data_IF_596698361091
#
_entry.id   IF_596698361091
#
_cell.length_a   1.000
_cell.length_b   1.000
_cell.length_c   1.000
_cell.angle_alpha   90.00
_cell.angle_beta   90.00
_cell.angle_gamma   90.00
#
_symmetry.space_group_name_H-M   'P 1'
#
loop_
_entity.id
_entity.type
_entity.pdbx_description
1 polymer ?
#
# COMPACT_ATOMS: atom_id res chain seq x y z
N UNK A 1 -14.68 9.69 -3.28
CA UNK A 1 -13.48 9.32 -4.63
C UNK A 1 -12.74 7.94 -3.87
N UNK A 2 -12.51 7.50 -4.77
CA UNK A 2 -11.36 6.21 -3.93
C UNK A 2 -10.29 6.38 -5.04
N UNK A 3 -8.71 6.10 -4.55
CA UNK A 3 -7.90 6.01 -5.40
C UNK A 3 -7.60 7.04 -6.41
N UNK A 4 -7.37 6.48 -7.87
CA UNK A 4 -7.73 7.47 -9.02
C UNK A 4 -8.88 8.21 -8.77
N UNK A 5 -10.08 7.59 -8.03
CA UNK A 5 -11.40 8.41 -8.29
C UNK A 5 -11.25 9.72 -7.43
N UNK A 6 -10.06 9.70 -6.26
CA UNK A 6 -9.67 10.99 -5.65
C UNK A 6 -8.98 12.35 -6.55
N UNK A 7 -8.20 11.91 -7.71
CA UNK A 7 -7.80 12.55 -8.69
C UNK A 7 -8.86 12.93 -9.08
N UNK A 8 -9.81 12.60 -9.74
CA UNK A 8 -11.09 12.50 -10.73
C UNK A 8 -12.17 13.38 -10.08
N UNK A 9 -12.03 13.52 -8.74
CA UNK A 9 -13.22 13.73 -8.02
C UNK A 9 -12.88 15.16 -7.69
N UNK A 10 -11.37 15.33 -7.40
CA UNK A 10 -11.21 16.61 -6.93
C UNK A 10 -10.96 17.75 -8.81
N UNK A 11 -10.54 16.60 -9.90
CA UNK A 11 -10.60 17.72 -11.23
C UNK A 11 -12.20 18.12 -11.68
N UNK A 12 -13.29 17.08 -11.17
CA UNK A 12 -14.73 17.41 -11.62
C UNK A 12 -14.57 18.74 -10.48
N UNK A 13 -14.71 18.23 -9.09
CA UNK A 13 -15.42 19.62 -8.52
C UNK A 13 -14.35 21.14 -8.75
N UNK A 14 -13.35 21.00 -9.10
CA UNK A 14 -12.75 22.30 -9.63
C UNK A 14 -13.32 22.62 -10.75
N UNK A 15 -13.32 21.45 -12.34
CA UNK A 15 -13.92 22.14 -13.08
C UNK A 15 -15.23 23.03 -12.95
N UNK A 16 -16.84 21.91 -12.13
CA UNK A 16 -17.50 22.33 -11.98
C UNK A 16 -18.00 23.97 -11.30
N UNK A 17 -16.94 23.94 -9.68
CA UNK A 17 -16.57 25.22 -9.59
C UNK A 17 -16.25 26.47 -10.04
N UNK A 18 -15.48 26.62 -11.45
CA UNK A 18 -15.32 27.29 -12.24
C UNK A 18 -16.65 27.87 -12.89
N UNK A 19 -17.70 26.60 -13.38
CA UNK A 19 -19.26 26.96 -13.59
C UNK A 19 -20.01 27.60 -12.98
N UNK A 20 -19.69 27.67 -11.22
CA UNK A 20 -20.64 28.12 -10.45
C UNK A 20 -21.38 26.91 -9.45
N UNK A 21 -21.05 25.83 -10.35
CA UNK A 21 -21.45 24.72 -9.40
C UNK A 21 -20.65 24.58 -7.73
N UNK A 22 -21.57 24.76 -6.22
CA UNK A 22 -20.87 24.96 -5.30
C UNK A 22 -20.65 23.38 -4.61
N UNK A 23 -19.75 22.94 -4.03
CA UNK A 23 -19.88 21.67 -3.05
C UNK A 23 -20.04 21.78 -1.79
N UNK A 24 -20.55 21.10 -0.97
CA UNK A 24 -20.56 21.02 0.72
C UNK A 24 -19.29 20.42 1.16
N UNK A 25 -18.65 19.69 0.25
CA UNK A 25 -17.42 18.87 0.94
C UNK A 25 -17.07 17.72 -0.52
N UNK A 26 -16.08 17.08 -0.34
CA UNK A 26 -15.25 16.19 -0.93
C UNK A 26 -15.03 15.01 0.19
N UNK A 27 -15.11 13.99 -0.54
CA UNK A 27 -14.64 12.48 0.50
C UNK A 27 -13.89 12.15 -0.45
N UNK A 28 -12.86 11.57 0.05
CA UNK A 28 -11.57 11.31 -0.42
C UNK A 28 -11.00 9.82 0.16
N UNK A 29 -10.71 9.08 -0.49
CA UNK A 29 -10.52 7.91 0.38
C UNK A 29 -9.24 7.36 -0.28
N UNK A 30 -8.02 7.09 0.46
CA UNK A 30 -6.80 6.29 -0.49
C UNK A 30 -6.55 7.42 -1.57
N UNK A 31 -5.96 8.43 -1.01
CA UNK A 31 -5.91 9.57 -2.43
C UNK A 31 -4.35 9.17 -2.74
N UNK A 32 -4.98 9.35 -3.95
CA UNK A 32 -3.87 9.60 -4.99
C UNK A 32 -4.28 11.31 -5.68
N UNK A 33 -3.43 12.10 -5.43
CA UNK A 33 -3.11 13.59 -5.60
C UNK A 33 -1.75 14.18 -5.89
N UNK A 34 -0.76 13.19 -5.53
CA UNK A 34 0.74 13.93 -5.49
C UNK A 34 0.73 12.33 -5.73
N UNK A 35 1.64 11.85 -7.21
CA UNK A 35 1.37 10.31 -7.76
C UNK A 35 3.06 10.02 -6.71
N UNK A 36 4.09 11.24 -6.68
CA UNK A 36 5.65 10.89 -5.93
C UNK A 36 5.28 9.93 -4.73
N UNK A 37 4.74 10.26 -3.66
CA UNK A 37 4.20 9.65 -2.80
C UNK A 37 3.54 8.36 -2.77
N UNK A 38 3.68 7.63 -3.51
CA UNK A 38 3.25 6.54 -3.89
C UNK A 38 3.45 5.24 -5.08
N UNK A 39 4.12 6.14 -5.97
CA UNK A 39 4.74 5.61 -7.11
C UNK A 39 6.13 5.27 -6.90
N UNK A 40 6.84 4.19 -6.75
CA UNK A 40 8.60 3.24 -6.50
C UNK A 40 9.00 3.74 -8.16
N UNK A 41 9.43 4.20 -8.27
CA UNK A 41 9.74 4.55 -9.30
C UNK A 41 12.29 4.87 -8.88
N UNK A 42 12.78 4.66 -9.38
CA UNK A 42 14.63 4.80 -9.85
C UNK A 42 14.60 6.52 -9.56
N UNK A 43 15.05 6.88 -8.56
CA UNK A 43 15.51 8.02 -7.83
C UNK A 43 13.93 8.50 -7.22
N UNK A 44 13.17 8.42 -6.57
CA UNK A 44 12.17 8.67 -6.40
C UNK A 44 11.90 7.85 -4.80
N UNK A 45 12.80 8.41 -4.19
CA UNK A 45 13.11 8.15 -2.37
C UNK A 45 11.46 7.91 -1.54
N UNK A 46 10.63 9.29 -1.62
CA UNK A 46 9.38 9.92 -0.88
C UNK A 46 8.87 8.47 -0.33
N UNK A 47 8.77 7.56 -1.71
CA UNK A 47 7.14 6.66 -1.33
C UNK A 47 8.15 5.32 -0.15
N UNK A 48 9.27 5.42 -0.33
CA UNK A 48 9.62 4.32 0.52
C UNK A 48 9.85 4.94 1.84
N UNK A 49 10.16 6.25 2.22
CA UNK A 49 10.01 6.92 3.64
C UNK A 49 8.70 6.88 3.86
N UNK A 50 7.75 7.22 3.42
CA UNK A 50 6.31 7.65 3.50
C UNK A 50 5.66 6.09 3.67
N UNK A 51 6.02 5.09 3.50
CA UNK A 51 5.23 3.02 3.36
C UNK A 51 5.70 2.88 4.60
N UNK A 52 6.79 2.85 5.02
CA UNK A 52 7.69 2.37 5.91
C UNK A 52 7.15 1.94 7.38
N UNK A 53 6.54 2.70 7.33
CA UNK A 53 5.86 2.89 8.99
C UNK A 53 4.49 1.98 8.72
N UNK A 54 3.73 1.66 7.76
CA UNK A 54 3.08 0.76 7.35
C UNK A 54 3.67 -0.40 7.27
N UNK A 55 4.69 -0.97 7.10
CA UNK A 55 5.18 -2.34 7.06
C UNK A 55 5.21 -2.30 8.67
N UNK A 56 5.97 -1.81 9.63
CA UNK A 56 5.77 -1.80 10.76
C UNK A 56 4.78 -2.08 11.72
N UNK A 57 3.47 -1.39 11.30
CA UNK A 57 1.87 -1.96 11.65
C UNK A 57 1.74 -3.20 11.32
N UNK A 58 2.01 -3.35 10.07
CA UNK A 58 1.99 -4.82 9.38
C UNK A 58 2.78 -5.88 9.80
N UNK A 59 3.96 -6.18 10.36
CA UNK A 59 5.01 -6.63 10.77
C UNK A 59 4.34 -7.10 12.71
N UNK A 60 3.97 -6.02 13.11
CA UNK A 60 3.12 -5.97 14.71
C UNK A 60 2.02 -6.93 14.34
N UNK A 61 1.27 -6.39 13.85
CA UNK A 61 0.28 -7.19 13.39
C UNK A 61 0.03 -8.88 13.37
N UNK A 62 1.11 -9.27 12.45
CA UNK A 62 1.37 -10.79 12.15
C UNK A 62 2.54 -11.16 13.10
N UNK A 63 3.10 -10.65 14.48
CA UNK A 63 3.86 -10.79 15.57
C UNK A 63 5.63 -11.04 14.77
N UNK A 64 5.44 -10.45 14.24
CA UNK A 64 7.16 -10.63 13.22
C UNK A 64 7.99 -8.84 14.19
N UNK A 65 7.01 -8.40 14.83
CA UNK A 65 7.67 -7.34 15.57
C UNK A 65 7.27 -7.03 16.75
N UNK A 66 7.70 -7.24 17.80
CA UNK A 66 7.21 -7.32 19.18
C UNK A 66 6.57 -5.55 19.46
N UNK A 67 5.52 -5.26 20.20
CA UNK A 67 5.76 -3.90 20.35
C UNK A 67 5.18 -3.53 21.74
N UNK A 68 6.14 -4.73 22.45
CA UNK A 68 5.77 -4.61 23.91
C UNK A 68 4.41 -4.03 24.82
N UNK A 69 3.31 -3.94 24.13
CA UNK A 69 2.43 -3.67 25.10
C UNK A 69 1.68 -2.08 24.06
N UNK A 70 2.94 -1.24 23.51
CA UNK A 70 2.61 -0.05 22.93
C UNK A 70 2.58 0.31 21.80
N UNK A 71 1.79 -0.23 20.65
CA UNK A 71 1.87 -0.06 19.59
C UNK A 71 2.03 1.47 18.76
N UNK A 72 1.47 2.20 20.10
CA UNK A 72 1.75 3.75 19.36
C UNK A 72 3.09 3.87 19.33
N UNK A 73 3.81 3.90 20.71
CA UNK A 73 4.94 4.32 20.75
C UNK A 73 5.57 3.30 19.44
N UNK A 74 5.64 1.73 19.52
CA UNK A 74 6.11 1.26 18.41
C UNK A 74 6.07 2.31 16.96
N UNK A 75 4.76 2.57 16.41
CA UNK A 75 4.60 3.48 15.45
C UNK A 75 5.69 4.80 15.06
N UNK A 76 5.39 5.61 16.28
CA UNK A 76 6.35 6.81 16.43
C UNK A 76 7.59 6.91 16.18
N UNK A 77 8.26 5.86 17.05
CA UNK A 77 9.45 5.16 16.72
C UNK A 77 9.47 4.92 15.10
N UNK A 78 8.93 4.22 14.41
CA UNK A 78 8.87 3.54 12.89
C UNK A 78 8.72 5.20 12.02
N UNK A 79 7.91 6.28 12.48
CA UNK A 79 8.10 7.02 11.95
C UNK A 79 9.02 8.33 11.90
N UNK A 80 9.43 8.08 13.45
CA UNK A 80 10.80 9.16 13.46
C UNK A 80 12.01 8.42 12.76
N UNK A 81 12.37 7.20 12.81
CA UNK A 81 13.31 6.75 11.95
C UNK A 81 13.44 6.62 10.54
N UNK A 82 12.09 6.82 9.85
CA UNK A 82 11.74 6.78 8.81
C UNK A 82 11.86 8.43 8.41
N UNK A 83 11.98 9.32 9.14
CA UNK A 83 11.83 10.98 8.60
C UNK A 83 12.90 11.40 8.88
N UNK A 84 13.86 10.57 9.68
CA UNK A 84 14.96 10.99 10.17
C UNK A 84 16.24 10.01 9.33
N UNK A 85 16.81 9.03 10.14
CA UNK A 85 17.79 8.24 9.62
C UNK A 85 17.56 7.28 8.41
N UNK A 86 16.72 6.89 8.45
CA UNK A 86 16.05 6.45 6.84
C UNK A 86 16.33 7.02 5.75
N UNK A 87 15.22 8.39 5.75
CA UNK A 87 15.48 9.17 4.54
C UNK A 87 16.90 9.84 4.55
N UNK A 88 17.60 10.63 5.29
CA UNK A 88 18.57 10.74 5.57
C UNK A 88 19.66 9.29 4.52
N UNK A 89 19.67 8.14 5.07
CA UNK A 89 20.35 7.19 4.02
C UNK A 89 20.48 6.94 2.69
N UNK A 90 18.66 6.75 2.33
CA UNK A 90 18.19 6.61 1.00
C UNK A 90 18.93 8.17 0.07
N UNK A 91 18.85 9.51 0.27
CA UNK A 91 19.38 10.60 0.13
C UNK A 91 21.20 10.58 -0.06
N UNK A 92 21.78 10.30 0.67
CA UNK A 92 23.21 9.69 0.85
C UNK A 92 23.53 9.18 -0.61
N UNK A 93 22.19 7.47 -0.76
CA UNK A 93 22.49 6.95 -2.03
C UNK A 93 24.41 6.45 -2.10
N UNK A 94 24.97 6.55 -2.85
CA UNK A 94 25.92 5.94 -2.80
C UNK A 94 27.40 6.71 -2.28
N UNK A 95 27.35 7.78 -1.56
CA UNK A 95 27.53 7.98 -0.59
C UNK A 95 27.64 7.38 1.19
N UNK A 96 27.07 6.76 1.29
CA UNK A 96 26.77 5.69 2.33
C UNK A 96 27.83 4.80 2.32
N UNK A 97 28.42 5.05 3.61
CA UNK A 97 29.62 3.97 4.05
C UNK A 97 28.55 2.56 4.11
N UNK A 98 29.56 1.24 3.50
CA UNK A 98 28.79 0.17 4.10
C UNK A 98 28.67 -0.25 5.83
N UNK A 99 29.09 0.05 6.53
CA UNK A 99 29.02 0.26 8.04
C UNK A 99 27.37 1.07 8.68
N UNK A 100 27.41 2.52 8.04
CA UNK A 100 25.72 3.06 7.99
C UNK A 100 24.80 2.10 7.12
N UNK A 101 25.00 1.97 6.26
CA UNK A 101 24.27 0.85 5.37
C UNK A 101 23.65 -0.17 6.10
N UNK A 102 24.57 -0.64 6.67
CA UNK A 102 25.00 -1.94 7.66
C UNK A 102 23.44 -2.16 8.66
N UNK A 103 23.98 -1.01 9.30
CA UNK A 103 22.99 -0.28 10.51
C UNK A 103 21.44 0.31 10.00
N UNK A 104 21.78 0.84 9.22
CA UNK A 104 20.03 1.01 8.41
C UNK A 104 19.42 0.36 7.85
N UNK A 105 19.86 -0.98 7.50
CA UNK A 105 19.26 -2.32 7.27
C UNK A 105 18.82 -3.33 8.20
N UNK A 106 19.84 -3.40 9.25
CA UNK A 106 19.36 -3.24 11.05
C UNK A 106 18.19 -3.18 11.67
N UNK A 107 18.28 -1.90 11.62
CA UNK A 107 17.28 -1.00 12.20
C UNK A 107 15.95 -0.83 11.26
N UNK A 108 15.42 -1.22 9.50
CA UNK A 108 15.13 -1.58 9.33
C UNK A 108 14.08 -3.02 9.56
N UNK A 109 15.50 -3.88 9.41
CA UNK A 109 14.68 -5.16 10.09
C UNK A 109 14.39 -5.15 11.33
N UNK A 110 14.83 -4.07 12.70
CA UNK A 110 14.09 -4.59 13.61
C UNK A 110 12.70 -4.07 13.59
N UNK A 111 12.19 -2.98 13.09
CA UNK A 111 11.11 -2.56 13.12
C UNK A 111 10.06 -2.27 12.09
N UNK A 112 10.53 -3.82 10.90
CA UNK A 112 9.40 -4.04 9.89
C UNK A 112 9.93 -5.90 9.91
N UNK A 113 10.38 -6.59 10.80
CA UNK A 113 10.48 -8.09 10.42
C UNK A 113 10.91 -9.00 9.79
N UNK A 114 11.47 -7.64 8.52
CA UNK A 114 11.98 -8.51 7.27
C UNK A 114 13.98 -8.37 7.52
N UNK A 115 14.02 -9.44 7.32
CA UNK A 115 15.62 -9.80 7.40
C UNK A 115 16.60 -8.76 7.13
N UNK A 116 17.55 -7.91 7.24
CA UNK A 116 18.33 -7.33 6.92
C UNK A 116 18.92 -7.60 5.80
N UNK A 117 19.35 -8.97 5.63
CA UNK A 117 20.28 -9.09 4.22
C UNK A 117 19.14 -8.94 3.21
N UNK A 118 17.44 -8.87 3.16
CA UNK A 118 16.48 -8.79 2.04
C UNK A 118 16.96 -7.02 2.31
N UNK A 119 16.98 -6.29 2.97
CA UNK A 119 17.38 -4.73 2.39
C UNK A 119 18.55 -4.75 2.34
N UNK A 120 19.48 -5.22 2.45
CA UNK A 120 20.90 -4.72 1.75
C UNK A 120 20.79 -5.10 0.18
N UNK A 121 20.33 -6.30 -0.11
CA UNK A 121 19.88 -6.74 -1.70
C UNK A 121 19.17 -5.83 -2.50
N UNK A 122 18.24 -5.22 -2.09
CA UNK A 122 17.55 -4.24 -2.64
C UNK A 122 17.87 -2.60 -2.05
N UNK A 123 19.67 -2.59 -1.90
CA UNK A 123 19.77 -1.12 -1.60
C UNK A 123 18.93 -0.33 -0.74
N UNK A 124 18.41 -0.70 0.65
CA UNK A 124 17.53 -0.74 1.13
C UNK A 124 16.16 -0.14 0.87
N UNK A 125 15.42 -0.59 -0.40
CA UNK A 125 14.46 0.32 -0.82
C UNK A 125 13.47 -1.33 -1.15
N UNK A 126 12.47 -1.12 -0.53
CA UNK A 126 11.50 -2.18 -0.67
C UNK A 126 10.05 -1.79 -1.26
N UNK A 127 9.73 -1.97 -1.87
CA UNK A 127 8.35 -2.01 -2.57
C UNK A 127 7.48 -2.08 -1.55
N UNK A 128 5.98 -1.95 -2.09
CA UNK A 128 4.89 -2.37 -1.41
C UNK A 128 4.76 -4.46 -1.76
N UNK A 129 5.23 -4.15 -2.96
CA UNK A 129 4.47 -5.65 -3.16
C UNK A 129 5.29 -6.47 -2.94
N UNK A 130 6.87 -6.10 -2.99
CA UNK A 130 7.91 -6.96 -2.39
C UNK A 130 7.86 -7.25 -1.16
N UNK A 131 7.95 -5.86 -0.12
CA UNK A 131 7.16 -6.45 1.04
C UNK A 131 6.20 -7.22 1.69
N UNK A 132 5.15 -7.11 0.79
CA UNK A 132 3.63 -7.94 1.59
C UNK A 132 4.21 -9.69 1.33
N UNK A 133 5.00 -9.87 0.07
CA UNK A 133 5.43 -11.02 -0.20
C UNK A 133 6.53 -11.68 0.88
N UNK A 134 7.54 -10.61 1.23
CA UNK A 134 8.60 -11.13 2.50
C UNK A 134 8.66 -11.61 3.93
N UNK A 135 7.67 -10.91 4.23
CA UNK A 135 7.17 -10.70 5.95
C UNK A 135 6.80 -11.94 6.32
N UNK A 136 6.18 -12.90 5.45
CA UNK A 136 5.65 -14.16 5.83
C UNK A 136 6.38 -15.31 4.70
N UNK A 137 7.23 -14.96 4.13
CA UNK A 137 7.74 -15.87 2.90
C UNK A 137 8.21 -17.06 3.88
N UNK A 138 8.62 -17.08 4.79
CA UNK A 138 9.24 -18.57 5.43
C UNK A 138 8.31 -19.19 5.87
N UNK A 139 6.74 -18.74 5.80
CA UNK A 139 5.39 -19.54 5.84
C UNK A 139 4.90 -20.11 4.70
N UNK A 140 5.46 -19.46 3.86
CA UNK A 140 4.83 -19.66 2.36
C UNK A 140 3.48 -19.00 2.13
N UNK A 141 3.40 -18.23 2.55
CA UNK A 141 2.16 -17.11 2.67
C UNK A 141 2.49 -15.38 2.01
N UNK A 142 1.54 -15.13 1.82
CA UNK A 142 1.58 -13.38 1.19
C UNK A 142 0.82 -12.66 1.87
N UNK A 143 0.94 -11.42 2.37
CA UNK A 143 -0.09 -10.41 2.84
C UNK A 143 -1.32 -9.15 2.12
N UNK A 144 -1.57 -9.41 2.51
CA UNK A 144 -2.98 -8.10 1.91
C UNK A 144 -2.31 -6.80 1.16
N UNK A 145 -2.01 -6.31 -0.27
CA UNK A 145 -1.75 -5.13 -0.32
C UNK A 145 -2.44 -3.82 -0.07
N UNK A 146 -3.89 -4.06 -0.09
CA UNK A 146 -4.35 -3.10 0.40
C UNK A 146 -5.55 -3.53 2.06
N UNK A 147 -5.32 -4.90 2.76
CA UNK A 147 -5.34 -4.34 3.50
C UNK A 147 -4.71 -5.77 4.45
N UNK A 148 -3.60 -5.67 4.64
CA UNK A 148 -2.51 -6.50 4.92
C UNK A 148 -3.02 -7.57 6.19
N UNK A 149 -3.66 -7.53 7.37
CA UNK A 149 -4.54 -8.51 7.84
C UNK A 149 -4.98 -9.73 6.85
N UNK A 150 -5.26 -9.27 5.70
CA UNK A 150 -5.58 -10.73 4.95
C UNK A 150 -4.64 -11.65 4.41
N UNK A 151 -4.32 -12.54 4.91
CA UNK A 151 -3.10 -13.61 4.35
C UNK A 151 -4.17 -14.74 3.29
N UNK A 152 -2.78 -14.98 2.42
CA UNK A 152 -2.84 -15.77 1.59
C UNK A 152 -1.64 -16.81 1.17
N UNK A 153 -2.36 -17.94 0.74
CA UNK A 153 -0.71 -18.85 0.20
C UNK A 153 -0.07 -18.25 -0.92
N UNK A 154 0.88 -18.62 -1.00
CA UNK A 154 2.27 -17.90 -2.02
C UNK A 154 2.20 -19.01 -3.24
N UNK A 155 0.87 -18.79 -4.17
CA UNK A 155 1.03 -20.04 -4.79
C UNK A 155 2.08 -19.96 -6.01
N UNK A 156 2.87 -18.06 -6.04
CA UNK A 156 4.00 -17.94 -7.06
C UNK A 156 5.34 -17.42 -6.43
N UNK A 157 6.22 -17.81 -5.46
CA UNK A 157 7.02 -17.38 -5.16
C UNK A 157 7.85 -16.22 -6.06
N UNK A 158 8.23 -16.16 -7.25
CA UNK A 158 9.01 -15.36 -8.40
C UNK A 158 7.76 -14.66 -8.81
N UNK A 159 5.96 -14.24 -8.39
CA UNK A 159 5.44 -13.04 -9.18
C UNK A 159 6.22 -11.48 -8.33
N UNK A 160 7.00 -11.29 -9.01
CA UNK A 160 7.37 -9.51 -8.37
C UNK A 160 5.95 -9.16 -8.63
N UNK A 161 4.96 -9.18 -8.80
CA UNK A 161 3.61 -8.53 -9.19
C UNK A 161 2.84 -8.75 -7.86
N UNK A 162 3.07 -9.72 -7.15
CA UNK A 162 2.42 -10.12 -6.57
C UNK A 162 0.77 -9.76 -7.23
N UNK A 163 0.57 -10.60 -7.97
CA UNK A 163 -0.94 -10.18 -8.86
C UNK A 163 -2.27 -11.31 -8.08
N UNK A 164 -1.79 -12.10 -7.27
CA UNK A 164 -2.76 -12.89 -6.26
C UNK A 164 -2.81 -12.22 -5.00
N UNK A 165 -3.65 -10.91 -4.80
CA UNK A 165 -3.67 -9.92 -3.51
C UNK A 165 -4.95 -10.71 -3.00
N UNK A 166 -4.73 -11.16 -1.44
CA UNK A 166 -5.65 -11.75 -0.69
C UNK A 166 -6.64 -10.93 -0.18
N UNK A 167 -6.31 -9.51 -0.03
CA UNK A 167 -7.15 -8.69 0.43
C UNK A 167 -7.75 -7.84 -0.70
N UNK A 168 -7.86 -8.19 -1.96
CA UNK A 168 -8.70 -7.91 -3.43
C UNK A 168 -9.49 -9.44 -3.45
N UNK A 169 -8.87 -10.48 -3.84
CA UNK A 169 -9.34 -11.81 -3.77
C UNK A 169 -10.43 -11.95 -2.73
N UNK A 170 -10.37 -12.32 -1.90
CA UNK A 170 -10.82 -12.91 -0.71
C UNK A 170 -12.84 -11.64 -0.49
N UNK A 171 -12.83 -10.20 -0.49
CA UNK A 171 -13.86 -9.79 -0.50
C UNK A 171 -14.51 -9.50 -2.09
N UNK A 172 -13.93 -10.10 -3.21
CA UNK A 172 -14.44 -9.80 -4.20
C UNK A 172 -15.94 -10.77 -4.53
N UNK A 173 -16.10 -11.72 -4.36
CA UNK A 173 -17.21 -12.58 -4.31
C UNK A 173 -18.27 -11.97 -3.71
N UNK A 174 -18.13 -11.60 -2.42
CA UNK A 174 -19.50 -11.11 -0.97
C UNK A 174 -19.63 -9.74 -1.51
N UNK A 175 -18.79 -8.99 -2.26
CA UNK A 175 -18.95 -7.34 -2.83
C UNK A 175 -19.63 -7.50 -4.42
N UNK A 176 -19.05 -8.19 -4.55
CA UNK A 176 -20.06 -8.65 -5.80
C UNK A 176 -21.38 -9.20 -5.88
N UNK A 177 -21.91 -9.89 -5.00
CA UNK A 177 -23.42 -10.33 -4.45
C UNK A 177 -23.81 -9.47 -3.72
N UNK A 178 -23.76 -8.37 -2.78
CA UNK A 178 -24.27 -7.37 -2.20
C UNK A 178 -24.63 -6.37 -3.36
N UNK A 179 -23.63 -5.65 -3.79
CA UNK A 179 -23.86 -4.79 -5.28
C UNK A 179 -25.03 -5.21 -6.21
N UNK A 180 -25.04 -6.62 -6.16
CA UNK A 180 -25.94 -6.98 -7.37
C UNK A 180 -27.34 -7.23 -6.20
N UNK A 181 -27.29 -7.67 -5.24
CA UNK A 181 -28.97 -7.66 -4.24
C UNK A 181 -28.99 -6.08 -4.34
N UNK A 182 -28.09 -5.26 -3.98
CA UNK A 182 -28.67 -3.75 -3.88
C UNK A 182 -29.07 -3.11 -4.86
N UNK A 183 -28.55 -3.79 -6.37
CA UNK A 183 -28.77 -2.52 -7.49
C UNK A 183 -30.55 -3.38 -7.90
N UNK A 184 -30.39 -4.65 -7.80
CA UNK A 184 -31.58 -5.30 -8.43
C UNK A 184 -32.66 -4.62 -7.61
N UNK A 185 -32.96 -5.27 -6.34
CA UNK A 185 -34.04 -5.38 -5.31
C UNK A 185 -34.00 -3.94 -4.63
N UNK A 186 -33.61 -3.17 -4.62
CA UNK A 186 -33.54 -2.37 -3.83
C UNK A 186 -33.74 -0.91 -4.68
N UNK A 187 -32.66 -0.85 -5.87
CA UNK A 187 -32.60 0.38 -6.72
C UNK A 187 -33.62 -0.02 -7.93
N UNK A 188 -33.97 -1.10 -8.02
CA UNK A 188 -34.86 -1.76 -9.10
C UNK A 188 -33.74 -1.62 -10.88
N UNK A 189 -32.74 -1.79 -10.33
CA UNK A 189 -31.52 -1.64 -11.80
C UNK A 189 -31.57 -2.93 -12.56
N UNK A 190 -32.34 -3.72 -13.78
CA UNK A 190 -32.45 -4.89 -14.03
C UNK A 190 -31.37 -5.16 -15.07
N UNK A 191 -30.13 -4.74 -15.04
CA UNK A 191 -29.23 -4.86 -16.48
C UNK A 191 -28.77 -6.65 -16.52
N UNK A 192 -28.86 -7.11 -17.67
CA UNK A 192 -28.55 -8.51 -17.93
C UNK A 192 -26.82 -8.66 -17.76
N UNK A 193 -26.03 -7.48 -18.08
CA UNK A 193 -24.67 -7.66 -18.07
C UNK A 193 -24.10 -8.18 -16.96
N UNK A 194 -23.31 -8.69 -17.08
CA UNK A 194 -22.18 -8.99 -15.87
C UNK A 194 -21.74 -7.67 -15.09
N UNK A 195 -21.99 -7.40 -13.88
CA UNK A 195 -21.36 -6.52 -12.84
C UNK A 195 -19.43 -6.91 -12.88
N UNK A 196 -18.85 -5.77 -13.46
CA UNK A 196 -17.51 -5.48 -13.46
C UNK A 196 -17.08 -4.44 -12.23
N UNK A 197 -16.12 -5.46 -11.66
CA UNK A 197 -15.74 -4.28 -10.40
C UNK A 197 -14.48 -3.91 -11.21
N UNK A 198 -13.80 -3.97 -11.70
CA UNK A 198 -13.31 -3.38 -12.72
C UNK A 198 -12.64 -3.45 -13.75
N UNK A 199 -13.55 -2.91 -14.70
CA UNK A 199 -13.36 -2.03 -16.05
C UNK A 199 -12.36 -1.27 -16.59
N UNK A 200 -11.45 -1.74 -17.28
CA UNK A 200 -9.87 -0.89 -17.84
C UNK A 200 -10.67 -0.17 -19.32
N UNK A 201 -11.67 -1.05 -19.89
CA UNK A 201 -12.03 -0.35 -21.23
C UNK A 201 -12.81 1.38 -21.02
N UNK A 202 -13.21 1.24 -19.86
CA UNK A 202 -13.64 2.49 -19.40
C UNK A 202 -12.77 3.74 -19.50
N UNK A 203 -11.19 3.15 -19.65
CA UNK A 203 -10.53 4.47 -19.98
C UNK A 203 -9.51 4.18 -21.17
N UNK A 204 -10.43 3.44 -22.14
CA UNK A 204 -9.99 3.73 -23.58
C UNK A 204 -10.85 5.06 -24.53
N UNK A 205 -10.36 6.24 -23.98
CA UNK A 205 -11.18 7.03 -24.88
C UNK A 205 -10.47 7.38 -26.41
#
# INVERSE_FOLDING_TARGET
GESYGTTRAAGIAHHLSERGVMFNGLLLISLALDFDTFVFSPANELPHVLIMPAYTATAAYHGKVDDGGDFRGLLAKARAFASGPYQQALFAGAALSPEQKASVAAELAALTGVEARTWLRNDLRLDQARFCRELLADEGKVVGRLDSRYVGRNDDPQDARATRDPSYDGPLGPFTVAVNDHLRRHIGYDDPKPYSIIDLKVNEG
#
